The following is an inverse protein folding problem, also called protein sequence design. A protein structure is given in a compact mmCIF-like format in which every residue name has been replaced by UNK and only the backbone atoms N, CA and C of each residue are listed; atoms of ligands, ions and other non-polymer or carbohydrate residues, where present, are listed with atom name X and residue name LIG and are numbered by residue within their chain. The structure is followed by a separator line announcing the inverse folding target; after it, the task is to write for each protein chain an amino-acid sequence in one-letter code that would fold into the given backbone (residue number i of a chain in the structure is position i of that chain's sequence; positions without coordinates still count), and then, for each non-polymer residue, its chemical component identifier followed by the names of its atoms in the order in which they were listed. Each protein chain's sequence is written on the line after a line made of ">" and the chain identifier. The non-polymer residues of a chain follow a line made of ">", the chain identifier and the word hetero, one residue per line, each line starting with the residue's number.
data_IF_010100153702
#
_entry.id   IF_010100153702
#
_cell.length_a   1.000
_cell.length_b   1.000
_cell.length_c   1.000
_cell.angle_alpha   90.00
_cell.angle_beta   90.00
_cell.angle_gamma   90.00
#
_symmetry.space_group_name_H-M   'P 1'
#
loop_
_entity.id
_entity.type
_entity.pdbx_description
1 polymer ?
#
# COMPACT_ATOMS: atom_id res chain seq x y z
N UNK A 1 13.15 0.23 8.47
CA UNK A 1 12.20 0.64 8.81
C UNK A 1 10.96 0.56 10.31
N UNK A 2 10.25 1.07 10.48
CA UNK A 2 9.49 0.50 11.85
C UNK A 2 7.96 0.14 11.14
N UNK A 3 7.97 -0.50 11.95
CA UNK A 3 6.11 -0.71 11.61
C UNK A 3 5.71 -0.74 13.01
N UNK A 4 4.49 -0.20 13.70
CA UNK A 4 3.95 -0.41 14.76
C UNK A 4 3.63 -1.69 15.66
N UNK A 5 3.84 -2.34 14.77
CA UNK A 5 2.95 -3.70 15.62
C UNK A 5 4.15 -4.41 15.15
N UNK A 6 5.42 -4.77 14.67
CA UNK A 6 6.16 -4.83 14.23
C UNK A 6 7.81 -4.76 15.06
N UNK A 7 7.76 -3.85 15.31
CA UNK A 7 8.79 -2.96 15.45
C UNK A 7 10.01 -2.80 14.19
N UNK A 8 11.33 -2.47 14.47
CA UNK A 8 12.33 -2.23 13.88
C UNK A 8 13.09 -3.04 12.73
N UNK A 9 12.93 -2.83 11.97
CA UNK A 9 13.71 -3.46 10.68
C UNK A 9 14.51 -3.05 9.63
N UNK A 10 15.93 -3.55 9.88
CA UNK A 10 16.84 -2.79 9.13
C UNK A 10 17.33 -4.19 7.51
N UNK A 11 17.23 -3.13 6.58
CA UNK A 11 17.99 -3.61 5.32
C UNK A 11 18.53 -3.19 4.58
N UNK A 12 18.73 -3.51 3.06
CA UNK A 12 18.93 -3.00 2.21
C UNK A 12 19.41 -3.66 0.90
N UNK A 13 19.05 -3.11 -0.16
CA UNK A 13 19.18 -3.78 -1.52
C UNK A 13 20.17 -3.22 -2.79
N UNK A 14 19.99 -4.02 -3.59
CA UNK A 14 20.67 -3.41 -5.40
C UNK A 14 20.31 -3.78 -6.33
N UNK A 15 19.76 -3.00 -6.83
CA UNK A 15 19.11 -2.54 -8.18
C UNK A 15 19.69 -2.60 -9.36
N UNK A 16 19.92 -3.23 -10.62
CA UNK A 16 20.58 -3.19 -11.78
C UNK A 16 19.74 -2.74 -12.57
N UNK A 17 19.70 -1.03 -13.21
CA UNK A 17 19.02 -0.69 -14.01
C UNK A 17 19.26 -0.62 -15.41
N UNK A 18 18.66 -0.86 -16.72
CA UNK A 18 19.06 -0.92 -17.46
C UNK A 18 20.37 -1.91 -18.07
N UNK A 19 20.10 -3.21 -17.26
CA UNK A 19 21.11 -4.31 -17.11
C UNK A 19 21.49 -5.12 -18.33
N UNK A 20 20.89 -5.03 -19.37
CA UNK A 20 21.45 -5.89 -20.99
C UNK A 20 21.02 -4.54 -22.26
N UNK A 21 20.57 -3.33 -21.52
CA UNK A 21 20.58 -2.15 -22.51
C UNK A 21 18.99 -1.97 -23.30
N UNK A 22 18.29 -2.79 -22.75
CA UNK A 22 16.74 -2.80 -22.76
C UNK A 22 15.48 -1.97 -22.09
N UNK A 23 16.59 -1.43 -20.91
CA UNK A 23 15.64 -0.66 -20.01
C UNK A 23 15.09 -1.40 -18.90
N UNK A 24 15.56 -3.29 -18.82
CA UNK A 24 15.41 -4.21 -18.22
C UNK A 24 16.35 -3.92 -16.57
N UNK A 25 15.53 -4.09 -15.68
CA UNK A 25 16.35 -3.82 -13.75
C UNK A 25 15.90 -5.61 -13.39
N UNK A 26 16.70 -5.89 -12.48
CA UNK A 26 16.97 -6.64 -12.14
C UNK A 26 17.38 -6.10 -10.29
N UNK A 27 17.09 -6.79 -9.34
CA UNK A 27 16.67 -6.34 -8.11
C UNK A 27 16.76 -7.31 -7.18
N UNK A 28 17.38 -7.21 -6.02
CA UNK A 28 17.66 -8.00 -4.65
C UNK A 28 17.45 -7.03 -3.42
N UNK A 29 16.26 -7.02 -2.40
CA UNK A 29 16.20 -6.94 -1.54
C UNK A 29 16.41 -7.37 -0.40
N UNK A 30 16.82 -7.33 1.03
CA UNK A 30 16.51 -7.91 2.59
C UNK A 30 16.24 -6.94 3.76
N UNK A 31 15.31 -7.58 4.47
CA UNK A 31 15.50 -6.94 5.28
C UNK A 31 15.67 -7.64 6.59
N UNK A 32 15.91 -7.40 8.52
CA UNK A 32 15.62 -7.95 9.35
C UNK A 32 15.04 -7.48 10.86
N UNK A 33 14.62 -7.79 11.33
CA UNK A 33 14.29 -7.34 12.27
C UNK A 33 12.69 -7.74 12.88
N UNK A 34 12.10 -6.86 12.68
CA UNK A 34 10.74 -7.10 13.40
C UNK A 34 9.63 -7.74 11.83
N UNK A 35 10.58 -7.34 10.66
CA UNK A 35 9.72 -8.35 9.70
C UNK A 35 11.09 -8.78 8.93
N UNK A 36 11.44 -10.08 8.55
CA UNK A 36 12.56 -10.56 7.96
C UNK A 36 12.10 -10.95 6.79
N UNK A 37 12.72 -10.13 5.70
CA UNK A 37 12.30 -10.18 4.35
C UNK A 37 13.39 -10.67 2.92
N UNK A 38 13.05 -11.24 2.58
CA UNK A 38 13.96 -11.56 1.39
C UNK A 38 13.33 -11.23 0.01
N UNK A 39 13.55 -10.65 -0.94
CA UNK A 39 13.26 -10.25 -2.17
C UNK A 39 14.49 -10.07 -3.68
N UNK A 40 13.68 -11.14 -4.73
CA UNK A 40 14.68 -11.11 -5.54
C UNK A 40 13.44 -10.32 -7.08
N UNK A 41 13.63 -9.52 -7.77
CA UNK A 41 12.47 -8.89 -8.99
C UNK A 41 13.43 -8.47 -10.20
N UNK A 42 12.97 -9.36 -10.86
CA UNK A 42 13.03 -8.90 -12.43
C UNK A 42 11.89 -8.40 -13.52
N UNK A 43 12.42 -7.31 -14.09
CA UNK A 43 10.84 -6.41 -15.10
C UNK A 43 12.07 -6.39 -16.69
N UNK A 44 10.95 -6.44 -17.15
CA UNK A 44 11.50 -6.01 -18.15
C UNK A 44 10.48 -5.48 -19.43
N UNK A 45 10.03 -4.00 -19.39
CA UNK A 45 9.06 -3.11 -20.20
C UNK A 45 8.97 -3.75 -21.53
N UNK A 46 9.74 -4.11 -22.18
CA UNK A 46 9.66 -4.73 -23.99
C UNK A 46 10.36 -5.79 -23.90
N UNK A 47 9.50 -6.83 -23.61
CA UNK A 47 9.79 -8.57 -23.65
C UNK A 47 9.62 -8.77 -25.30
N UNK A 48 8.60 -8.45 -25.27
CA UNK A 48 7.78 -8.56 -26.92
C UNK A 48 6.88 -7.01 -27.73
N UNK A 49 8.06 -6.70 -28.23
CA UNK A 49 7.37 -5.92 -29.42
C UNK A 49 7.44 -4.25 -28.61
N UNK A 50 6.45 -3.32 -29.00
CA UNK A 50 6.61 -2.22 -28.00
C UNK A 50 5.25 -2.09 -27.16
N UNK A 51 5.71 -1.98 -25.76
CA UNK A 51 4.85 -1.90 -24.25
C UNK A 51 4.27 -3.19 -24.20
N UNK A 52 4.77 -4.21 -24.40
CA UNK A 52 4.54 -5.52 -23.67
C UNK A 52 5.58 -5.60 -22.35
N UNK A 53 5.34 -5.47 -21.45
CA UNK A 53 6.32 -6.08 -19.20
C UNK A 53 6.29 -7.54 -19.87
N UNK A 54 6.83 -7.59 -19.01
CA UNK A 54 7.11 -9.04 -18.07
C UNK A 54 7.60 -8.52 -16.89
N UNK A 55 7.16 -8.39 -15.84
CA UNK A 55 7.95 -8.59 -14.25
C UNK A 55 7.36 -9.98 -13.65
N UNK A 56 8.65 -9.89 -12.93
CA UNK A 56 8.54 -11.14 -12.27
C UNK A 56 9.30 -11.06 -10.12
N UNK A 57 8.22 -11.36 -9.66
CA UNK A 57 8.83 -11.69 -8.51
C UNK A 57 9.20 -13.01 -7.56
N UNK A 58 10.18 -12.45 -6.57
CA UNK A 58 10.26 -14.26 -5.53
C UNK A 58 10.56 -13.08 -4.42
N UNK A 59 9.55 -13.51 -3.10
CA UNK A 59 9.69 -12.99 -2.02
C UNK A 59 9.74 -13.93 -1.09
N UNK A 60 10.67 -14.11 0.03
CA UNK A 60 10.35 -14.64 1.60
C UNK A 60 10.29 -13.68 2.58
N UNK A 61 9.52 -14.39 3.36
CA UNK A 61 8.71 -13.18 4.79
C UNK A 61 8.84 -14.06 5.70
N UNK A 62 8.78 -13.33 7.00
CA UNK A 62 9.25 -14.06 8.32
C UNK A 62 8.67 -13.04 9.03
N UNK A 63 7.88 -12.99 10.15
CA UNK A 63 7.30 -12.50 11.50
C UNK A 63 6.59 -13.49 12.16
N UNK A 64 6.44 -12.51 13.46
CA UNK A 64 5.40 -13.04 14.91
C UNK A 64 4.46 -12.04 14.13
N UNK A 65 3.34 -12.90 14.55
CA UNK A 65 1.95 -12.15 14.63
C UNK A 65 1.68 -11.34 15.54
N UNK A 66 1.25 -10.27 15.19
CA UNK A 66 1.53 -9.06 16.31
C UNK A 66 0.23 -8.88 17.44
N UNK A 67 -0.74 -10.09 17.17
CA UNK A 67 -1.73 -10.10 17.97
C UNK A 67 -2.03 -11.42 18.71
N UNK A 68 -1.41 -12.77 17.78
CA UNK A 68 -2.03 -14.06 18.60
C UNK A 68 -0.42 -14.57 18.24
N UNK A 69 -0.16 -15.34 19.28
CA UNK A 69 1.30 -16.44 19.54
C UNK A 69 1.53 -17.20 18.87
N UNK A 70 1.96 -16.78 17.20
CA UNK A 70 2.30 -17.58 16.09
C UNK A 70 3.25 -16.75 15.30
N UNK A 71 4.21 -17.47 15.21
CA UNK A 71 5.23 -16.75 13.62
C UNK A 71 4.57 -17.16 12.53
N UNK A 72 4.47 -16.12 11.40
CA UNK A 72 3.95 -16.45 9.70
C UNK A 72 5.34 -16.74 8.99
N UNK A 73 5.66 -17.71 8.06
CA UNK A 73 6.23 -17.50 7.04
C UNK A 73 5.61 -17.47 5.42
N UNK A 74 5.79 -16.61 4.95
CA UNK A 74 5.50 -16.39 3.42
C UNK A 74 6.06 -16.80 2.56
N UNK A 75 6.08 -17.20 1.31
CA UNK A 75 6.60 -17.58 0.34
C UNK A 75 6.53 -17.16 -0.71
N UNK A 76 6.48 -16.28 -1.48
CA UNK A 76 6.09 -16.38 -3.51
C UNK A 76 6.30 -16.22 -4.24
N UNK A 77 6.23 -16.63 -5.21
CA UNK A 77 6.80 -16.37 -6.31
C UNK A 77 5.62 -15.74 -7.54
N UNK A 78 5.30 -14.52 -8.09
CA UNK A 78 4.71 -13.56 -8.75
C UNK A 78 5.66 -13.78 -10.59
N UNK A 79 4.45 -13.78 -11.56
CA UNK A 79 5.27 -13.50 -12.54
C UNK A 79 3.43 -12.59 -12.71
N UNK A 80 3.83 -11.41 -13.80
CA UNK A 80 2.81 -10.79 -14.51
C UNK A 80 3.25 -9.94 -15.66
N UNK A 81 2.11 -10.42 -16.83
CA UNK A 81 3.05 -9.56 -18.29
C UNK A 81 1.69 -8.50 -18.34
N UNK A 82 2.36 -7.65 -18.84
CA UNK A 82 1.87 -6.26 -18.66
C UNK A 82 1.96 -5.67 -20.41
N UNK A 83 0.79 -4.22 -20.39
CA UNK A 83 0.72 -3.44 -21.69
C UNK A 83 0.52 -2.20 -20.96
N UNK A 84 1.54 -1.48 -21.86
CA UNK A 84 1.07 0.11 -22.04
C UNK A 84 0.51 0.47 -23.17
N UNK A 85 -0.96 1.43 -22.65
CA UNK A 85 -1.58 2.22 -23.96
C UNK A 85 -1.03 3.66 -23.73
N UNK A 86 -0.08 4.17 -24.69
CA UNK A 86 0.51 5.21 -24.21
C UNK A 86 1.03 5.95 -22.70
N UNK A 87 1.07 6.66 -22.93
CA UNK A 87 1.46 7.04 -20.72
C UNK A 87 1.10 7.17 -20.34
N UNK A 88 -0.49 7.01 -19.78
CA UNK A 88 -1.35 6.77 -19.05
C UNK A 88 -1.86 5.73 -18.40
N UNK A 89 -1.86 4.53 -19.53
CA UNK A 89 -2.58 3.51 -18.79
C UNK A 89 -1.13 2.00 -19.09
N UNK A 90 -1.56 1.39 -18.09
CA UNK A 90 -0.97 0.25 -17.71
C UNK A 90 -2.05 -0.67 -17.21
N UNK A 91 -2.02 -1.79 -18.04
CA UNK A 91 -2.40 -2.91 -17.84
C UNK A 91 -1.84 -4.33 -17.51
N UNK A 92 -2.15 -5.37 -16.70
CA UNK A 92 -1.47 -6.52 -16.44
C UNK A 92 -2.06 -7.60 -15.71
N UNK A 93 -2.09 -8.79 -16.23
CA UNK A 93 -2.19 -9.95 -16.19
C UNK A 93 -1.36 -11.09 -15.36
N UNK A 94 -1.77 -11.62 -13.99
CA UNK A 94 -0.61 -12.55 -14.19
C UNK A 94 -0.83 -13.58 -12.90
N UNK A 95 -0.30 -14.11 -11.88
CA UNK A 95 -0.28 -15.12 -10.78
C UNK A 95 0.74 -15.20 -10.21
N UNK A 96 0.68 -15.33 -8.96
CA UNK A 96 0.89 -15.66 -7.66
C UNK A 96 0.89 -17.06 -7.13
N UNK A 97 1.91 -17.69 -6.30
CA UNK A 97 2.12 -18.98 -5.90
C UNK A 97 2.20 -18.36 -4.97
N UNK A 98 1.50 -19.01 -3.42
CA UNK A 98 1.67 -18.68 -2.48
C UNK A 98 1.63 -19.90 -1.56
N UNK A 99 3.10 -19.73 -0.50
CA UNK A 99 3.24 -20.71 0.56
C UNK A 99 3.41 -20.42 1.60
N UNK A 100 2.08 -20.15 2.82
CA UNK A 100 1.82 -19.95 3.82
C UNK A 100 1.92 -20.81 5.09
N UNK A 101 2.74 -20.32 5.98
CA UNK A 101 3.45 -21.55 7.46
C UNK A 101 2.92 -20.74 8.47
N UNK A 102 2.09 -21.22 9.37
CA UNK A 102 2.03 -20.35 10.39
C UNK A 102 2.45 -21.22 11.72
N UNK A 103 3.09 -20.68 12.74
CA UNK A 103 4.35 -22.15 13.51
C UNK A 103 3.42 -21.29 14.69
N UNK A 104 2.87 -22.05 15.69
CA UNK A 104 2.94 -22.16 17.11
C UNK A 104 3.70 -22.84 17.66
N UNK A 105 3.53 -22.37 18.97
CA UNK A 105 4.49 -23.62 19.90
C UNK A 105 4.16 -25.31 19.73
N UNK A 106 3.09 -25.57 19.55
CA UNK A 106 2.45 -27.23 19.48
C UNK A 106 2.25 -27.45 18.38
N UNK A 107 1.46 -26.61 17.19
CA UNK A 107 1.25 -26.60 15.97
C UNK A 107 1.72 -26.01 14.99
N UNK A 108 2.01 -25.94 13.72
CA UNK A 108 1.81 -25.55 12.01
C UNK A 108 0.54 -25.99 11.24
N UNK A 109 -0.08 -25.01 10.32
CA UNK A 109 -1.11 -24.71 9.36
C UNK A 109 -0.33 -24.33 8.06
N UNK A 110 -0.42 -25.39 7.36
CA UNK A 110 -0.20 -25.21 6.16
C UNK A 110 -1.00 -24.81 5.01
N UNK A 111 -0.88 -23.92 3.88
CA UNK A 111 -1.96 -23.28 3.22
C UNK A 111 -0.87 -22.65 1.90
N UNK A 112 -1.44 -23.22 0.76
CA UNK A 112 -1.03 -23.16 -0.39
C UNK A 112 -1.77 -22.30 -1.63
N UNK A 113 -1.33 -21.59 -2.39
CA UNK A 113 -2.49 -20.66 -3.12
C UNK A 113 -2.13 -20.77 -4.41
N UNK A 114 -2.70 -21.18 -5.42
CA UNK A 114 -2.66 -19.76 -6.52
C UNK A 114 -3.16 -19.26 -7.08
N UNK A 115 -2.81 -17.58 -6.81
CA UNK A 115 -3.21 -16.67 -7.08
C UNK A 115 -3.62 -15.62 -8.50
N UNK A 116 -4.52 -16.04 -8.89
CA UNK A 116 -4.38 -15.39 -10.45
C UNK A 116 -5.31 -13.82 -9.94
N UNK A 117 -4.59 -12.78 -11.13
CA UNK A 117 -4.10 -11.66 -10.66
C UNK A 117 -4.36 -10.59 -11.68
N UNK A 118 -4.97 -9.86 -12.15
CA UNK A 118 -4.99 -8.44 -12.56
C UNK A 118 -5.06 -7.06 -11.96
N UNK A 119 -4.32 -6.26 -13.12
CA UNK A 119 -3.79 -5.17 -12.37
C UNK A 119 -4.32 -3.83 -13.77
N UNK A 120 -4.79 -2.70 -13.17
CA UNK A 120 -5.46 -1.32 -14.05
C UNK A 120 -5.06 -0.26 -13.00
N UNK A 121 -4.38 0.73 -14.28
CA UNK A 121 -3.51 1.63 -14.02
C UNK A 121 -3.82 2.93 -15.13
N UNK A 122 -4.86 4.05 -14.48
CA UNK A 122 -4.60 5.23 -15.24
C UNK A 122 -4.34 6.37 -14.71
N UNK A 123 -3.23 6.85 -15.09
CA UNK A 123 -2.09 7.85 -14.28
C UNK A 123 -2.21 8.90 -15.24
N UNK A 124 -2.43 10.42 -14.72
CA UNK A 124 -2.59 11.68 -15.80
C UNK A 124 -1.65 12.34 -14.27
N UNK A 125 -0.82 12.24 -13.10
CA UNK A 125 -0.46 13.01 -12.56
C UNK A 125 1.11 13.61 -13.02
N UNK A 126 1.33 14.89 -12.77
CA UNK A 126 2.29 15.34 -13.38
C UNK A 126 3.37 15.14 -12.79
N UNK A 127 3.52 14.93 -11.63
CA UNK A 127 4.34 14.25 -10.63
C UNK A 127 3.93 13.04 -9.78
N UNK A 128 4.60 11.95 -9.92
CA UNK A 128 4.34 10.76 -8.82
C UNK A 128 4.34 10.76 -7.68
N UNK A 129 5.48 10.98 -6.68
CA UNK A 129 5.75 11.84 -5.62
C UNK A 129 5.26 12.83 -4.49
N UNK A 130 4.55 13.85 -5.48
CA UNK A 130 3.79 15.12 -5.07
C UNK A 130 3.28 15.63 -5.93
N UNK A 131 2.09 15.20 -6.49
CA UNK A 131 1.27 15.82 -7.10
C UNK A 131 0.95 17.26 -7.29
N UNK A 132 1.35 18.27 -8.30
CA UNK A 132 0.05 18.91 -8.20
C UNK A 132 -1.11 19.19 -9.03
N UNK A 133 -1.40 17.95 -9.59
CA UNK A 133 -2.40 18.04 -10.42
C UNK A 133 -2.30 16.72 -11.47
N UNK A 134 -3.42 16.23 -11.87
CA UNK A 134 -4.21 15.22 -11.95
C UNK A 134 -4.82 14.21 -11.38
N UNK A 135 -5.12 12.92 -11.98
CA UNK A 135 -5.81 11.64 -11.34
C UNK A 135 -4.87 10.91 -11.61
N UNK A 136 -4.92 9.63 -10.33
CA UNK A 136 -4.82 8.47 -10.26
C UNK A 136 -5.63 7.52 -10.19
N UNK A 137 -6.09 6.53 -10.87
CA UNK A 137 -6.96 5.21 -10.81
C UNK A 137 -6.37 4.44 -11.11
N UNK A 138 -6.51 3.41 -10.20
CA UNK A 138 -5.73 1.83 -10.04
C UNK A 138 -6.57 0.86 -9.42
N UNK A 139 -7.00 -0.35 -9.89
CA UNK A 139 -7.82 -1.36 -9.41
C UNK A 139 -6.63 -2.48 -9.32
N UNK A 140 -6.93 -3.63 -8.64
CA UNK A 140 -6.22 -4.29 -8.44
C UNK A 140 -6.91 -5.47 -7.98
N UNK A 141 -6.99 -6.77 -8.64
CA UNK A 141 -8.00 -7.95 -8.67
C UNK A 141 -6.84 -9.27 -8.19
N UNK A 142 -7.37 -10.24 -6.82
CA UNK A 142 -6.39 -10.99 -6.71
C UNK A 142 -7.11 -12.09 -6.47
N UNK A 143 -7.39 -13.30 -6.69
CA UNK A 143 -7.93 -14.44 -6.16
C UNK A 143 -7.21 -15.46 -5.47
N UNK A 144 -7.25 -15.60 -4.17
CA UNK A 144 -6.52 -16.53 -3.80
C UNK A 144 -7.13 -18.16 -4.27
N UNK A 145 -7.05 -18.73 -4.69
CA UNK A 145 -7.46 -20.67 -4.96
C UNK A 145 -6.70 -21.64 -3.66
N UNK A 146 -7.52 -21.92 -2.71
CA UNK A 146 -6.74 -23.01 -2.19
C UNK A 146 -6.48 -24.81 -2.97
N UNK A 147 -5.10 -24.78 -2.90
CA UNK A 147 -5.26 -25.81 -3.59
C UNK A 147 -5.26 -27.19 -2.86
N UNK A 148 -5.31 -27.27 -1.25
CA UNK A 148 -5.92 -28.36 -0.47
C UNK A 148 -7.03 -28.28 0.09
N UNK A 149 -7.79 -27.00 -0.38
CA UNK A 149 -8.88 -26.63 1.22
C UNK A 149 -9.79 -26.49 0.48
N UNK A 150 -10.88 -27.02 -0.61
CA UNK A 150 -11.64 -26.09 -1.27
C UNK A 150 -12.95 -25.06 -1.01
N UNK A 151 -12.92 -24.71 0.60
CA UNK A 151 -13.92 -23.75 0.76
C UNK A 151 -12.68 -22.85 1.62
N UNK A 152 -11.74 -22.61 0.94
CA UNK A 152 -10.92 -21.28 1.50
C UNK A 152 -10.52 -20.20 0.73
N UNK A 153 -11.36 -20.55 0.00
CA UNK A 153 -11.00 -18.89 -1.33
C UNK A 153 -10.98 -18.18 -1.06
N UNK A 154 -10.56 -17.08 -1.45
CA UNK A 154 -10.57 -15.34 -0.80
C UNK A 154 -10.55 -14.58 -2.36
N UNK A 155 -11.26 -13.93 -2.76
CA UNK A 155 -11.24 -13.00 -3.89
C UNK A 155 -10.91 -11.61 -3.03
N UNK A 156 -9.63 -10.97 -3.30
CA UNK A 156 -9.40 -8.98 -3.00
C UNK A 156 -9.19 -8.37 -4.28
N UNK A 157 -10.14 -8.00 -4.07
CA UNK A 157 -10.81 -6.32 -5.24
C UNK A 157 -9.75 -5.15 -3.89
N UNK A 158 -8.80 -4.47 -4.47
CA UNK A 158 -8.06 -2.98 -4.42
C UNK A 158 -8.22 -2.49 -4.70
N UNK A 159 -9.10 -0.48 -4.48
CA UNK A 159 -9.51 0.40 -5.35
C UNK A 159 -8.37 1.64 -5.24
N UNK A 160 -7.70 2.29 -5.48
CA UNK A 160 -7.29 3.87 -5.03
C UNK A 160 -7.59 4.67 -6.38
N UNK A 161 -8.01 5.85 -5.59
CA UNK A 161 -8.12 7.04 -6.66
C UNK A 161 -7.86 7.78 -5.96
N UNK A 162 -6.97 9.14 -6.70
CA UNK A 162 -6.29 10.37 -6.20
C UNK A 162 -6.72 10.87 -6.60
N UNK A 163 -7.15 12.60 -6.54
CA UNK A 163 -7.22 13.36 -7.51
C UNK A 163 -6.16 15.01 -6.71
N UNK A 164 -5.71 15.43 -8.18
CA UNK A 164 -4.90 16.73 -7.29
C UNK A 164 -4.92 17.91 -8.29
N UNK A 165 -5.33 19.12 -7.23
CA UNK A 165 -5.93 20.00 -8.01
C UNK A 165 -5.58 21.33 -7.61
N UNK A 166 -4.45 22.06 -8.10
CA UNK A 166 -3.82 23.43 -8.06
C UNK A 166 -4.81 24.60 -8.01
N UNK A 167 -5.21 24.98 -6.62
CA UNK A 167 -6.65 26.04 -6.27
C UNK A 167 -6.03 27.43 -6.75
N UNK A 168 -4.54 27.96 -6.85
CA UNK A 168 -4.39 29.27 -7.02
C UNK A 168 -4.17 29.36 -8.78
N UNK A 169 -3.76 30.76 -8.72
CA UNK A 169 -3.82 31.30 -10.26
C UNK A 169 -2.58 30.95 -10.87
N UNK A 170 -2.03 30.23 -11.96
CA UNK A 170 -1.22 30.15 -12.70
C UNK A 170 0.19 31.37 -12.54
N UNK A 171 1.27 31.04 -12.50
CA UNK A 171 2.08 32.20 -11.53
C UNK A 171 2.36 32.07 -10.80
N UNK A 172 1.65 31.68 -9.32
CA UNK A 172 2.13 31.97 -8.14
C UNK A 172 3.15 30.72 -7.75
N UNK A 173 4.31 30.99 -7.35
CA UNK A 173 5.20 30.31 -6.82
C UNK A 173 5.30 29.45 -5.79
N UNK A 174 4.10 29.63 -5.05
CA UNK A 174 3.60 28.99 -3.75
C UNK A 174 2.18 28.64 -3.59
N UNK A 175 1.80 27.72 -4.54
CA UNK A 175 0.47 27.09 -4.64
C UNK A 175 -0.62 27.19 -3.54
N UNK A 176 -1.33 26.86 -3.07
CA UNK A 176 -2.34 25.87 -2.74
C UNK A 176 -2.87 24.69 -3.33
N UNK A 177 -2.87 23.44 -2.93
CA UNK A 177 -2.96 22.12 -3.56
C UNK A 177 -4.06 21.71 -2.64
N UNK A 178 -4.92 21.15 -3.52
CA UNK A 178 -6.34 19.96 -2.90
C UNK A 178 -5.96 18.67 -3.31
N UNK A 179 -5.31 17.68 -2.61
CA UNK A 179 -5.85 16.41 -2.80
C UNK A 179 -6.53 15.65 -2.20
N UNK A 180 -6.85 15.02 -3.01
CA UNK A 180 -8.45 14.08 -2.52
C UNK A 180 -7.84 12.76 -2.79
N UNK A 181 -7.79 11.45 -1.90
CA UNK A 181 -7.41 10.26 -1.82
C UNK A 181 -8.77 9.48 -1.16
N UNK A 182 -9.04 8.48 -2.22
CA UNK A 182 -10.16 7.36 -1.75
C UNK A 182 -9.23 5.84 -2.05
N UNK A 183 -9.47 4.80 -0.72
CA UNK A 183 -8.69 3.68 -1.21
C UNK A 183 -9.69 2.43 -0.69
N UNK A 184 -9.75 1.27 -0.87
CA UNK A 184 -10.64 0.46 -0.26
C UNK A 184 -9.95 -1.15 -0.54
N UNK A 185 -10.04 -2.20 0.21
CA UNK A 185 -9.93 -2.98 -0.03
C UNK A 185 -10.83 -3.86 0.80
N UNK A 186 -11.44 -5.09 -0.40
CA UNK A 186 -12.55 -5.80 0.04
C UNK A 186 -12.12 -7.31 -0.42
N UNK A 187 -11.98 -8.04 0.84
CA UNK A 187 -12.15 -9.46 0.82
C UNK A 187 -13.98 -10.60 0.70
N UNK A 188 -13.94 -11.00 -0.38
CA UNK A 188 -14.70 -12.06 -0.63
C UNK A 188 -14.45 -13.18 -0.58
N UNK A 189 -15.44 -14.26 0.07
CA UNK A 189 -14.88 -15.77 0.12
C UNK A 189 -14.71 -15.85 1.87
N UNK A 190 -13.64 -16.68 2.03
CA UNK A 190 -13.18 -16.74 3.11
C UNK A 190 -13.58 -15.99 4.17
N UNK A 191 -14.00 -16.19 5.61
CA UNK A 191 -13.86 -15.20 6.28
C UNK A 191 -12.71 -15.47 7.74
N UNK A 192 -11.67 -15.88 6.95
CA UNK A 192 -10.54 -16.33 8.25
C UNK A 192 -9.97 -15.16 8.12
N UNK A 193 -9.61 -15.48 9.38
CA UNK A 193 -8.47 -14.24 10.11
C UNK A 193 -7.34 -13.08 9.22
N UNK A 194 -7.11 -14.61 8.18
CA UNK A 194 -5.63 -14.02 7.41
C UNK A 194 -6.18 -12.97 6.28
N UNK A 195 -7.23 -13.05 6.59
CA UNK A 195 -7.85 -12.04 5.38
C UNK A 195 -8.66 -11.21 5.87
N UNK A 196 -8.85 -10.77 7.14
CA UNK A 196 -8.63 -9.46 7.92
C UNK A 196 -7.92 -8.30 7.64
N UNK A 197 -8.39 -7.19 7.47
CA UNK A 197 -7.66 -6.08 6.77
C UNK A 197 -7.59 -5.14 8.77
N UNK A 198 -6.96 -4.18 8.89
CA UNK A 198 -7.00 -3.71 10.03
C UNK A 198 -7.24 -1.98 9.81
N UNK A 199 -8.08 -1.11 10.32
CA UNK A 199 -8.27 0.04 9.93
C UNK A 199 -7.83 1.32 11.39
N UNK A 200 -7.32 2.25 11.25
CA UNK A 200 -6.41 3.03 12.09
C UNK A 200 -4.71 3.14 12.28
N UNK A 201 -4.42 3.42 11.34
CA UNK A 201 -2.40 3.80 11.65
C UNK A 201 -2.37 4.57 10.61
N UNK A 202 -0.86 4.62 10.15
CA UNK A 202 -0.07 6.08 9.41
C UNK A 202 -1.12 5.96 7.84
N UNK A 203 -0.94 4.43 7.35
CA UNK A 203 -1.54 4.05 6.18
C UNK A 203 -2.90 4.23 5.98
N UNK A 204 -3.90 4.36 6.62
CA UNK A 204 -5.25 4.20 6.85
C UNK A 204 -5.76 5.28 7.37
N UNK A 205 -6.01 5.91 8.44
CA UNK A 205 -6.26 6.82 8.95
C UNK A 205 -5.80 7.55 9.80
N UNK A 206 -4.58 8.50 9.39
CA UNK A 206 -4.16 9.01 10.24
C UNK A 206 -4.49 9.49 11.89
N UNK A 207 -3.83 9.72 12.97
CA UNK A 207 -3.82 10.18 14.36
C UNK A 207 -4.89 8.77 14.96
N UNK A 208 -5.00 8.05 14.11
CA UNK A 208 -4.40 6.85 14.99
C UNK A 208 -3.49 5.61 15.19
N UNK A 209 -3.47 5.04 16.43
CA UNK A 209 -2.12 4.06 16.03
C UNK A 209 -2.93 2.60 15.75
N UNK A 210 -1.75 2.26 15.68
CA UNK A 210 -1.94 0.52 15.13
C UNK A 210 -2.63 0.25 16.51
N UNK A 211 -4.03 -1.25 16.33
CA UNK A 211 -4.49 -1.76 17.32
C UNK A 211 -3.64 -2.49 17.93
N UNK A 212 -3.47 -2.36 19.47
CA UNK A 212 -3.05 -3.38 20.45
C UNK A 212 -3.33 -4.40 20.88
N UNK A 213 -2.80 -5.67 21.07
CA UNK A 213 -2.88 -6.79 21.06
C UNK A 213 -4.54 -6.93 22.45
N UNK A 214 -4.50 -6.04 23.14
CA UNK A 214 -5.95 -6.09 24.03
C UNK A 214 -7.03 -5.03 23.23
N UNK A 215 -6.87 -4.29 21.92
CA UNK A 215 -8.09 -4.09 21.51
C UNK A 215 -8.03 -5.44 20.50
N UNK A 216 -7.52 -6.23 20.16
CA UNK A 216 -8.10 -7.23 19.38
C UNK A 216 -8.50 -8.01 19.87
N UNK A 217 -8.39 -8.14 21.06
CA UNK A 217 -9.15 -9.61 22.35
C UNK A 217 -10.36 -8.90 22.55
N UNK A 218 -10.74 -7.36 22.36
CA UNK A 218 -11.84 -6.48 23.19
C UNK A 218 -13.10 -6.30 21.87
N UNK A 219 -13.66 -7.18 22.10
CA UNK A 219 -14.71 -7.29 21.28
C UNK A 219 -15.71 -5.79 20.85
N UNK A 220 -15.15 -4.93 21.67
CA UNK A 220 -15.77 -3.22 22.00
C UNK A 220 -15.03 -2.70 20.76
N UNK A 221 -13.35 -3.06 20.10
CA UNK A 221 -12.79 -2.41 19.55
C UNK A 221 -12.78 -3.46 18.27
N UNK A 222 -13.45 -4.16 17.91
CA UNK A 222 -13.96 -4.95 17.07
C UNK A 222 -14.82 -3.98 15.60
N UNK A 223 -14.71 -2.53 15.50
CA UNK A 223 -14.75 -2.07 14.63
C UNK A 223 -13.39 -1.37 13.52
N UNK A 224 -12.80 -2.15 14.53
CA UNK A 224 -11.53 -1.82 13.47
C UNK A 224 -10.79 -2.80 12.86
N UNK A 225 -11.50 -4.02 12.63
CA UNK A 225 -10.79 -5.14 11.98
C UNK A 225 -12.18 -5.26 11.04
N UNK A 226 -12.12 -6.35 9.72
CA UNK A 226 -13.39 -6.80 9.21
C UNK A 226 -11.87 -6.90 7.81
N UNK A 227 -13.06 -7.15 6.68
CA UNK A 227 -12.73 -7.46 5.48
C UNK A 227 -13.05 -6.48 4.21
N UNK A 228 -14.01 -5.29 4.57
CA UNK A 228 -14.19 -4.28 3.66
C UNK A 228 -13.67 -2.96 4.42
N UNK A 229 -12.84 -2.40 3.71
CA UNK A 229 -12.66 -1.35 3.91
C UNK A 229 -12.78 -0.03 2.89
N UNK A 230 -12.90 1.21 3.47
CA UNK A 230 -12.74 2.27 2.78
C UNK A 230 -12.53 3.40 2.99
N UNK A 231 -11.55 4.27 2.50
CA UNK A 231 -10.56 5.28 3.26
C UNK A 231 -10.73 6.38 2.34
N UNK A 232 -11.20 7.64 2.79
CA UNK A 232 -11.02 9.15 2.07
C UNK A 232 -10.12 9.47 2.98
N UNK A 233 -9.28 10.46 2.13
CA UNK A 233 -8.34 11.46 2.32
C UNK A 233 -8.75 12.39 2.21
N UNK A 234 -8.78 13.58 2.30
CA UNK A 234 -8.54 15.13 1.94
C UNK A 234 -7.50 15.68 2.47
N UNK A 235 -6.74 16.47 1.85
CA UNK A 235 -5.54 17.31 2.14
C UNK A 235 -5.66 18.67 1.41
N UNK A 236 -5.36 19.53 2.60
CA UNK A 236 -5.19 20.90 1.99
C UNK A 236 -3.22 21.31 1.90
N UNK A 237 -2.43 21.50 1.03
CA UNK A 237 -1.29 20.96 0.90
C UNK A 237 -0.57 22.84 0.22
N UNK A 238 0.08 23.77 1.35
CA UNK A 238 0.64 24.77 1.02
C UNK A 238 1.82 24.83 0.52
N UNK A 239 2.20 25.07 -0.79
CA UNK A 239 3.73 25.29 -1.06
C UNK A 239 4.36 26.33 -0.58
N UNK A 240 5.90 25.69 0.68
CA UNK A 240 6.11 26.71 1.52
C UNK A 240 7.57 27.15 1.01
N UNK A 241 8.14 26.37 0.28
CA UNK A 241 9.39 26.49 -0.66
C UNK A 241 8.97 25.76 -1.87
N UNK A 242 9.11 25.85 -3.15
CA UNK A 242 8.97 25.80 -4.05
C UNK A 242 10.14 24.51 -4.39
N UNK A 243 10.11 23.30 -5.41
CA UNK A 243 10.87 22.45 -5.76
C UNK A 243 12.11 23.59 -6.10
N UNK A 244 13.09 23.10 -5.75
CA UNK A 244 14.25 24.00 -6.38
C UNK A 244 15.47 22.68 -6.57
N UNK A 245 16.37 23.26 -7.56
CA UNK A 245 17.38 22.37 -7.73
C UNK A 245 18.73 23.51 -6.26
N UNK A 246 19.00 22.29 -5.35
CA UNK A 246 19.92 22.92 -4.73
C UNK A 246 21.57 22.98 -5.38
N UNK A 247 22.13 22.08 -6.27
CA UNK A 247 22.81 21.78 -7.00
C UNK A 247 22.62 20.90 -8.61
N UNK A 248 23.37 20.42 -9.57
CA UNK A 248 22.97 19.77 -10.64
C UNK A 248 22.54 18.75 -10.48
N UNK A 249 22.59 18.06 -9.52
CA UNK A 249 21.52 16.74 -8.86
C UNK A 249 20.64 16.46 -7.74
N UNK A 250 20.43 17.67 -7.31
CA UNK A 250 19.55 17.41 -6.12
C UNK A 250 18.52 18.58 -6.21
N UNK A 251 17.42 18.32 -5.78
CA UNK A 251 16.43 19.33 -5.67
C UNK A 251 15.58 19.00 -4.25
N UNK A 252 15.46 20.53 -3.50
CA UNK A 252 14.50 20.91 -2.21
C UNK A 252 13.43 21.04 -2.56
N UNK A 253 12.65 20.74 -1.85
CA UNK A 253 11.17 21.53 -1.85
C UNK A 253 10.84 21.20 -0.26
N UNK A 254 9.62 22.51 -0.27
CA UNK A 254 8.91 22.15 1.30
C UNK A 254 7.49 22.12 1.69
N UNK A 255 6.47 21.42 2.09
CA UNK A 255 4.56 22.02 1.74
C UNK A 255 4.44 21.91 3.31
N UNK A 256 3.82 22.13 3.86
CA UNK A 256 2.96 22.01 4.75
C UNK A 256 0.97 21.54 4.26
N UNK A 257 0.77 20.46 5.30
CA UNK A 257 -0.56 20.42 4.94
C UNK A 257 -1.39 20.16 6.12
N UNK A 258 -2.52 20.53 5.73
CA UNK A 258 -3.70 19.84 6.86
C UNK A 258 -4.46 18.98 6.13
N UNK A 259 -4.84 17.75 7.05
CA UNK A 259 -5.42 16.69 6.17
C UNK A 259 -7.02 16.48 7.51
N UNK A 260 -7.71 15.43 6.52
CA UNK A 260 -8.86 14.99 7.37
C UNK A 260 -8.70 13.98 6.80
N UNK A 261 -8.77 12.69 7.37
CA UNK A 261 -8.78 11.15 7.35
C UNK A 261 -10.50 10.44 7.92
N UNK A 262 -11.11 9.92 6.60
CA UNK A 262 -12.36 9.02 7.26
C UNK A 262 -12.35 7.76 6.76
N UNK A 263 -12.83 6.67 7.82
CA UNK A 263 -11.95 5.17 7.59
C UNK A 263 -13.18 4.25 7.86
N UNK A 264 -13.77 3.26 7.19
CA UNK A 264 -14.89 2.18 7.34
C UNK A 264 -14.16 0.96 7.49
N UNK A 265 -14.43 0.15 8.13
CA UNK A 265 -14.59 -1.41 7.92
C UNK A 265 -16.18 -1.52 8.23
N UNK A 266 -16.14 -2.91 7.40
CA UNK A 266 -16.88 -3.67 7.89
C UNK A 266 -16.64 -5.61 7.72
N UNK A 267 -17.32 -6.13 8.59
CA UNK A 267 -17.29 -7.81 8.93
C UNK A 267 -17.72 -8.20 7.96
N UNK A 268 -18.93 -8.56 7.63
CA UNK A 268 -19.28 -9.53 6.75
C UNK A 268 -20.10 -9.13 5.44
N UNK A 269 -20.73 -8.19 5.47
CA UNK A 269 -21.13 -7.69 4.09
C UNK A 269 -20.59 -6.52 3.70
N UNK A 270 -20.26 -6.70 2.35
CA UNK A 270 -19.95 -4.99 1.19
C UNK A 270 -20.42 -3.91 2.29
N UNK A 271 -21.93 -4.07 1.94
CA UNK A 271 -23.00 -3.21 2.67
C UNK A 271 -22.54 -2.97 4.38
N UNK A 272 -22.57 -3.64 4.90
CA UNK A 272 -22.41 -3.63 6.36
C UNK A 272 -21.02 -2.37 6.43
N UNK A 273 -20.10 -1.99 6.27
CA UNK A 273 -19.09 -0.96 6.14
C UNK A 273 -19.91 0.10 6.28
N UNK A 274 -20.58 0.50 5.94
CA UNK A 274 -21.67 2.02 6.27
C UNK A 274 -22.29 2.18 7.27
N UNK A 275 -22.48 0.83 8.01
CA UNK A 275 -23.59 0.70 9.41
C UNK A 275 -22.37 0.82 10.61
N UNK A 276 -21.18 0.56 10.95
CA UNK A 276 -20.45 1.05 12.01
C UNK A 276 -20.05 2.61 11.76
N UNK A 277 -19.76 2.91 13.06
CA UNK A 277 -19.18 3.99 13.10
C UNK A 277 -18.24 4.09 12.45
N UNK A 278 -17.36 5.15 11.75
CA UNK A 278 -16.07 5.83 11.25
C UNK A 278 -15.20 6.05 11.66
N UNK A 279 -13.63 5.64 11.46
CA UNK A 279 -12.94 6.33 12.18
C UNK A 279 -12.67 7.89 11.44
N UNK A 280 -12.38 8.28 12.79
CA UNK A 280 -12.11 10.31 11.76
C UNK A 280 -10.67 10.33 12.61
N UNK A 281 -9.92 11.12 11.62
CA UNK A 281 -8.60 11.51 11.76
C UNK A 281 -8.55 12.96 11.26
N UNK A 282 -7.88 14.09 12.13
CA UNK A 282 -7.11 15.18 11.41
C UNK A 282 -5.76 15.47 11.70
N UNK A 283 -4.88 16.44 11.35
CA UNK A 283 -4.14 16.75 11.58
C UNK A 283 -2.45 17.48 11.03
N UNK A 284 -1.84 17.64 10.82
CA UNK A 284 -0.82 18.28 10.08
C UNK A 284 0.15 17.54 9.52
N UNK A 285 0.60 17.28 8.35
CA UNK A 285 1.66 17.17 7.82
C UNK A 285 2.89 17.90 6.97
N UNK A 286 4.23 17.73 7.43
CA UNK A 286 5.01 18.02 7.22
C UNK A 286 6.07 17.77 5.66
N UNK A 287 5.71 17.84 4.32
CA UNK A 287 6.17 17.07 3.80
C UNK A 287 7.74 17.87 2.92
N UNK A 288 8.55 17.00 3.28
CA UNK A 288 9.99 17.35 2.38
C UNK A 288 10.29 16.56 1.59
N UNK A 289 10.62 17.37 0.36
CA UNK A 289 10.97 16.96 -1.10
C UNK A 289 12.56 16.87 -1.09
N UNK A 290 13.43 15.63 -0.54
CA UNK A 290 15.08 15.40 -0.25
C UNK A 290 15.56 14.67 -1.58
N UNK A 291 17.00 14.79 -1.52
CA UNK A 291 17.40 14.25 -2.89
C UNK A 291 17.37 12.96 -2.69
N UNK A 292 17.65 12.36 -1.70
CA UNK A 292 17.44 10.78 -1.84
C UNK A 292 16.40 10.15 -1.44
N UNK A 293 15.36 10.72 -0.93
CA UNK A 293 14.07 10.46 -0.50
C UNK A 293 12.84 11.02 -0.95
N UNK A 294 12.23 10.71 -1.71
CA UNK A 294 11.29 11.70 -2.65
C UNK A 294 10.20 12.43 -2.13
N UNK A 295 9.82 11.76 -0.91
CA UNK A 295 9.26 12.72 -0.17
C UNK A 295 9.29 12.03 1.52
N UNK A 296 9.74 13.06 2.44
CA UNK A 296 10.05 12.45 3.86
C UNK A 296 8.43 13.26 4.30
N UNK A 297 7.51 12.57 5.09
CA UNK A 297 6.91 12.92 6.07
C UNK A 297 6.68 13.08 7.38
N UNK A 298 6.44 13.95 8.28
CA UNK A 298 6.41 13.99 9.29
C UNK A 298 4.63 14.67 9.91
N UNK A 299 4.03 14.08 10.68
CA UNK A 299 2.68 13.75 10.63
C UNK A 299 2.42 13.64 11.78
N UNK A 300 1.45 14.84 12.20
CA UNK A 300 1.11 14.84 13.51
C UNK A 300 -0.86 15.04 13.29
N UNK A 301 -1.25 13.61 14.07
CA UNK A 301 -2.61 14.18 14.28
C UNK A 301 -3.53 13.33 15.18
N UNK A 302 -4.37 13.51 15.03
CA UNK A 302 -5.56 12.98 16.63
C UNK A 302 -6.76 12.39 15.92
N UNK A 303 -6.90 11.04 16.48
CA UNK A 303 -8.33 10.36 16.00
C UNK A 303 -9.30 10.79 17.39
N UNK A 304 -10.41 10.86 16.45
CA UNK A 304 -11.55 10.98 17.39
C UNK A 304 -12.42 10.07 17.61
N UNK A 305 -12.19 9.55 19.26
CA UNK A 305 -12.85 8.81 20.13
C UNK A 305 -14.53 8.93 19.58
N UNK A 306 -15.29 8.13 19.87
CA UNK A 306 -16.55 8.47 20.09
C UNK A 306 -16.63 8.00 21.78
N UNK A 307 -16.83 9.04 22.49
CA UNK A 307 -17.14 8.06 24.21
C UNK A 307 -18.18 7.24 24.16
#
# INVERSE_FOLDING_TARGET
>A
AYEEDLGWSFGGGVQLRNFRGRNESIGVAFSRGGRNTFGFQFSNPWISGDHVSLDGDLAIMDYSHPFLAYDIQINTVELNIGRYFGDKIKTSIGFELEDWNFIASDSSSKYQYFAPQGFFVYDTRDIYSNPTKGILFRQSFYSRLDLKKENENNFTWFQSIGFYQNLTKANKSNPLLLAFGFKSKTNFGSKDMRFQSVLGEVNTVRGWSYPSRVDFANEKNSYRFGYHTFITSIELRKVVVPRMPIDDLYEFGFNVAYFIDVGYIGKNDFFDVFREDPLVGTGISLQFQLPFVNVMRLEYGFGFYKN
#
